data_IF_631637467711
#
_entry.id   IF_631637467711
#
_cell.length_a   1.000
_cell.length_b   1.000
_cell.length_c   1.000
_cell.angle_alpha   90.00
_cell.angle_beta   90.00
_cell.angle_gamma   90.00
#
_symmetry.space_group_name_H-M   'P 1'
#
loop_
_entity.id
_entity.type
_entity.pdbx_description
1 polymer ?
#
# COMPACT_ATOMS: atom_id res chain seq x y z
N UNK A 1 30.76 3.60 0.36
CA UNK A 1 29.93 2.61 1.28
C UNK A 1 28.62 3.19 1.19
N UNK A 2 27.67 2.75 0.48
CA UNK A 2 26.35 3.06 0.69
C UNK A 2 25.46 3.17 1.83
N UNK A 3 24.94 4.08 1.82
CA UNK A 3 24.21 4.12 3.32
C UNK A 3 22.97 3.75 3.44
N UNK A 4 22.67 2.23 4.03
CA UNK A 4 22.02 1.59 3.94
C UNK A 4 21.13 2.28 5.48
N UNK A 5 19.73 2.72 4.60
CA UNK A 5 18.54 3.67 5.39
C UNK A 5 17.53 2.05 5.88
N UNK A 6 17.55 1.88 7.57
CA UNK A 6 16.64 1.38 7.39
C UNK A 6 15.26 2.05 7.61
N UNK A 7 14.35 0.93 7.18
CA UNK A 7 12.49 0.90 7.18
C UNK A 7 12.10 0.58 8.29
N UNK A 8 11.42 0.71 8.92
CA UNK A 8 10.66 0.25 10.15
C UNK A 8 9.02 0.03 9.94
N UNK A 9 8.78 -1.35 9.74
CA UNK A 9 7.44 -1.76 8.92
C UNK A 9 6.87 -1.68 10.32
N UNK A 10 5.38 -2.10 10.02
CA UNK A 10 4.37 -1.90 11.12
C UNK A 10 4.56 -1.68 13.06
N UNK A 11 4.84 -0.58 12.72
CA UNK A 11 5.34 0.38 13.92
C UNK A 11 3.84 0.70 14.36
N UNK A 12 3.42 -0.18 15.53
CA UNK A 12 2.64 0.33 16.16
C UNK A 12 2.16 1.58 17.05
N UNK A 13 1.27 2.40 16.93
CA UNK A 13 0.58 3.77 17.36
C UNK A 13 1.19 3.85 19.11
N UNK A 14 0.94 2.96 19.87
CA UNK A 14 0.91 2.96 21.40
C UNK A 14 2.56 2.09 21.73
N UNK A 15 2.67 2.91 23.04
CA UNK A 15 4.22 2.28 23.32
C UNK A 15 3.74 1.20 23.88
N UNK A 16 2.32 1.04 24.04
CA UNK A 16 1.85 -0.19 25.39
C UNK A 16 2.14 -1.86 24.87
N UNK A 17 2.59 -1.67 23.47
CA UNK A 17 3.11 -2.92 22.75
C UNK A 17 4.04 -2.97 22.27
N UNK A 18 4.95 -1.85 22.04
CA UNK A 18 5.87 -1.87 22.14
C UNK A 18 7.53 -2.59 22.57
N UNK A 19 6.98 -3.20 23.56
CA UNK A 19 7.91 -4.20 24.56
C UNK A 19 7.71 -5.57 23.73
N UNK A 20 6.97 -6.19 23.36
CA UNK A 20 6.32 -7.51 22.32
C UNK A 20 7.21 -8.16 21.19
N UNK A 21 7.10 -6.89 20.95
CA UNK A 21 8.59 -6.61 19.40
C UNK A 21 7.11 -7.11 18.61
N UNK A 22 5.72 -7.26 18.48
CA UNK A 22 4.95 -8.03 17.73
C UNK A 22 4.94 -7.40 16.13
N UNK A 23 4.86 -8.23 15.10
CA UNK A 23 4.90 -7.57 13.73
C UNK A 23 5.57 -6.78 13.33
N UNK A 24 6.49 -5.93 14.27
CA UNK A 24 7.79 -5.01 13.91
C UNK A 24 8.59 -5.43 13.22
N UNK A 25 9.16 -5.14 11.71
CA UNK A 25 10.49 -5.91 10.88
C UNK A 25 10.99 -4.37 10.61
N UNK A 26 12.55 -4.75 10.83
CA UNK A 26 13.37 -3.97 10.16
C UNK A 26 13.54 -4.10 8.82
N UNK A 27 13.63 -3.70 7.97
CA UNK A 27 14.79 -3.91 6.38
C UNK A 27 15.77 -2.74 6.63
N UNK A 28 16.84 -3.51 6.16
CA UNK A 28 17.75 -2.49 5.12
C UNK A 28 17.08 -2.79 3.63
N UNK A 29 17.03 -1.20 3.68
CA UNK A 29 16.51 -0.94 2.29
C UNK A 29 17.86 0.10 1.83
N UNK A 30 18.52 -0.07 0.40
CA UNK A 30 19.24 0.93 -0.17
C UNK A 30 18.51 1.80 -1.11
N UNK A 31 19.14 2.55 -0.83
CA UNK A 31 18.37 4.39 -1.41
C UNK A 31 18.94 4.60 -2.93
N UNK A 32 20.72 4.57 -2.51
CA UNK A 32 21.30 5.64 -3.69
C UNK A 32 21.54 5.01 -4.93
N UNK A 33 21.14 3.55 -5.47
CA UNK A 33 20.87 3.41 -6.16
C UNK A 33 19.30 2.80 -7.00
N UNK A 34 18.13 3.27 -6.02
CA UNK A 34 16.73 3.29 -5.58
C UNK A 34 16.21 4.22 -7.14
N UNK A 35 15.76 3.73 -7.94
CA UNK A 35 15.30 3.89 -9.65
C UNK A 35 13.49 4.43 -8.85
N UNK A 36 13.31 5.62 -8.99
CA UNK A 36 12.08 6.27 -8.85
C UNK A 36 10.97 5.50 -10.23
N UNK A 37 10.17 5.68 -10.03
CA UNK A 37 9.04 5.06 -11.34
C UNK A 37 8.28 5.80 -11.11
N UNK A 38 8.31 7.06 -10.79
CA UNK A 38 7.06 8.28 -10.35
C UNK A 38 5.95 8.12 -9.85
N UNK A 39 5.37 9.08 -9.34
CA UNK A 39 4.37 9.16 -9.19
C UNK A 39 3.16 8.64 -10.00
N UNK A 40 1.82 8.24 -9.19
CA UNK A 40 0.81 8.16 -9.95
C UNK A 40 -0.47 8.86 -9.05
N UNK A 41 -1.20 9.86 -9.23
CA UNK A 41 -2.28 10.90 -8.50
C UNK A 41 -3.32 11.26 -9.16
N UNK A 42 -4.69 11.06 -8.62
CA UNK A 42 -5.40 10.92 -9.18
C UNK A 42 -6.85 10.83 -8.22
N UNK A 43 -7.75 12.00 -9.05
CA UNK A 43 -8.43 12.47 -7.73
C UNK A 43 -9.86 12.36 -8.57
N UNK A 44 -10.68 11.07 -8.10
CA UNK A 44 -12.26 11.23 -8.65
C UNK A 44 -13.24 11.67 -7.75
N UNK A 45 -14.14 11.66 -8.56
CA UNK A 45 -15.71 13.43 -8.64
C UNK A 45 -16.58 11.46 -9.15
N UNK A 46 -17.56 11.54 -8.17
CA UNK A 46 -18.67 10.84 -8.41
C UNK A 46 -18.27 8.96 -8.95
N UNK A 47 -19.21 8.40 -8.96
CA UNK A 47 -18.97 6.72 -9.18
C UNK A 47 -18.48 5.87 -10.57
N UNK A 48 -17.51 5.91 -10.24
CA UNK A 48 -16.50 5.52 -11.42
C UNK A 48 -16.83 3.55 -11.52
N UNK A 49 -17.00 3.55 -12.58
CA UNK A 49 -17.83 1.83 -13.27
C UNK A 49 -16.89 1.07 -13.44
N UNK A 50 -15.47 1.28 -13.88
CA UNK A 50 -14.70 0.86 -14.39
C UNK A 50 -13.48 1.05 -13.51
N UNK A 51 -12.89 0.22 -13.06
CA UNK A 51 -11.71 -0.02 -12.16
C UNK A 51 -10.62 0.95 -12.43
N UNK A 52 -9.69 1.67 -11.76
CA UNK A 52 -8.20 1.71 -11.82
C UNK A 52 -7.56 1.01 -12.31
N UNK A 53 -6.73 0.24 -13.43
CA UNK A 53 -5.45 -0.92 -13.58
C UNK A 53 -4.13 -0.53 -13.23
N UNK A 54 -3.70 -0.80 -12.11
CA UNK A 54 -2.09 -0.63 -12.56
C UNK A 54 -0.78 -1.59 -12.44
N UNK A 55 -0.71 -1.16 -13.57
CA UNK A 55 0.40 -2.76 -13.40
C UNK A 55 1.99 -1.94 -12.66
N UNK A 56 2.06 -2.40 -11.82
CA UNK A 56 3.73 -1.71 -10.97
C UNK A 56 4.90 -2.88 -11.51
N UNK A 57 5.74 -2.64 -12.02
CA UNK A 57 6.74 -3.59 -12.28
C UNK A 57 7.74 -2.82 -11.73
N UNK A 58 8.82 -3.91 -10.81
CA UNK A 58 10.28 -3.18 -10.58
C UNK A 58 10.81 -2.54 -11.60
N UNK A 59 11.88 -2.01 -11.47
CA UNK A 59 13.10 -1.95 -11.85
C UNK A 59 14.35 -2.02 -11.47
N UNK A 60 15.71 -2.44 -12.08
CA UNK A 60 16.83 -2.48 -11.19
C UNK A 60 16.90 -3.19 -10.32
N UNK A 61 17.86 -3.07 -9.22
CA UNK A 61 18.26 -3.70 -7.67
C UNK A 61 16.90 -3.31 -7.00
N UNK A 62 16.79 -2.02 -6.94
CA UNK A 62 15.88 -1.36 -5.99
C UNK A 62 14.89 -0.76 -6.44
N UNK A 63 13.75 -0.38 -6.95
CA UNK A 63 12.64 0.45 -7.62
C UNK A 63 11.29 0.85 -6.24
N UNK A 64 11.20 2.36 -6.93
CA UNK A 64 10.21 2.86 -5.76
C UNK A 64 9.10 3.17 -6.98
N UNK A 65 7.69 2.64 -6.63
CA UNK A 65 6.22 4.10 -7.02
C UNK A 65 5.62 3.96 -5.86
N UNK A 66 5.43 5.47 -6.13
CA UNK A 66 4.60 6.44 -5.34
C UNK A 66 2.88 6.28 -5.86
N UNK A 67 1.68 6.43 -5.24
CA UNK A 67 0.83 6.16 -5.59
C UNK A 67 -0.22 6.79 -4.73
N UNK A 68 -1.34 7.96 -5.48
CA UNK A 68 -2.20 8.82 -4.67
C UNK A 68 -3.46 8.62 -5.02
N UNK A 69 -4.85 8.12 -4.39
CA UNK A 69 -6.39 8.62 -4.79
C UNK A 69 -6.63 9.40 -3.55
N UNK A 70 -7.53 10.14 -3.97
CA UNK A 70 -8.51 10.74 -3.31
C UNK A 70 -9.24 10.63 -4.13
N UNK A 71 -10.78 9.93 -3.34
CA UNK A 71 -11.96 9.44 -3.82
C UNK A 71 -12.78 11.16 -2.85
N UNK A 72 -13.42 12.10 -4.14
CA UNK A 72 -13.99 13.44 -3.60
C UNK A 72 -15.55 12.88 -2.67
N UNK A 73 -16.37 14.05 -2.06
CA UNK A 73 -17.10 13.43 -1.17
C UNK A 73 -18.40 12.92 -2.63
N UNK A 74 -18.94 12.06 -1.45
CA UNK A 74 -19.69 10.83 -2.27
C UNK A 74 -19.72 10.08 -3.95
N UNK A 75 -18.25 10.11 -3.78
CA UNK A 75 -17.69 8.88 -5.19
C UNK A 75 -17.40 7.72 -4.71
N UNK A 76 -17.11 6.84 -5.66
CA UNK A 76 -16.30 5.49 -5.46
C UNK A 76 -15.42 5.49 -6.52
N UNK A 77 -14.59 4.51 -6.08
CA UNK A 77 -13.60 3.91 -7.00
C UNK A 77 -12.74 2.43 -6.24
N UNK A 78 -12.67 1.76 -7.68
CA UNK A 78 -11.93 0.45 -7.11
C UNK A 78 -10.69 0.65 -7.87
N UNK A 79 -9.78 0.17 -7.29
CA UNK A 79 -8.05 0.06 -7.78
C UNK A 79 -7.42 -0.52 -7.97
N UNK A 80 -7.44 -1.33 -9.07
CA UNK A 80 -6.30 -2.84 -9.41
C UNK A 80 -4.70 -2.54 -9.21
N UNK A 81 -4.51 -2.86 -7.99
CA UNK A 81 -2.52 -2.50 -8.25
C UNK A 81 -2.19 -4.21 -8.31
N UNK A 82 -1.22 -4.31 -9.64
CA UNK A 82 -0.97 -5.66 -9.99
C UNK A 82 0.61 -5.78 -10.07
N UNK A 83 1.45 -5.89 -9.27
CA UNK A 83 2.71 -6.07 -9.02
C UNK A 83 3.67 -7.28 -9.20
N UNK A 84 4.60 -6.91 -9.83
CA UNK A 84 5.45 -7.46 -10.74
C UNK A 84 6.98 -7.73 -9.62
N UNK A 85 6.92 -7.90 -8.52
CA UNK A 85 8.86 -7.80 -7.90
C UNK A 85 9.72 -9.20 -8.41
N UNK A 86 10.58 -8.63 -9.11
CA UNK A 86 12.10 -9.70 -9.73
C UNK A 86 12.82 -9.27 -8.98
N UNK A 87 12.71 -8.05 -8.44
CA UNK A 87 14.11 -7.61 -7.69
C UNK A 87 13.63 -7.05 -6.26
N UNK A 88 13.60 -5.57 -5.78
CA UNK A 88 13.35 -5.29 -4.58
C UNK A 88 12.43 -4.19 -5.20
N UNK A 89 11.01 -4.43 -4.57
CA UNK A 89 9.96 -3.31 -5.27
C UNK A 89 9.59 -2.43 -3.81
N UNK A 90 9.34 -1.01 -3.55
CA UNK A 90 8.85 -0.70 -2.80
C UNK A 90 7.52 0.03 -2.99
N UNK A 91 6.36 0.04 -3.07
CA UNK A 91 5.25 0.39 -3.35
C UNK A 91 4.50 1.31 -2.33
N UNK A 92 4.22 2.73 -2.06
CA UNK A 92 3.58 3.38 -1.41
C UNK A 92 1.94 3.48 -1.55
N UNK A 93 1.13 3.35 -1.25
CA UNK A 93 -0.39 4.03 -2.05
C UNK A 93 -1.19 4.70 -1.02
N UNK A 94 -1.05 6.14 -1.10
CA UNK A 94 -2.14 6.81 -0.13
C UNK A 94 -3.15 6.97 -0.69
N UNK A 95 -4.28 6.97 0.62
CA UNK A 95 -5.46 6.59 0.09
C UNK A 95 -6.43 7.92 1.25
N UNK A 96 -7.21 8.62 0.31
CA UNK A 96 -8.06 10.07 1.16
C UNK A 96 -9.60 9.61 0.52
N UNK A 97 -10.40 8.84 1.49
CA UNK A 97 -11.83 9.17 1.44
C UNK A 97 -12.36 10.21 1.80
N UNK A 98 -13.15 10.95 0.84
CA UNK A 98 -13.51 12.25 1.64
C UNK A 98 -15.24 12.04 2.25
N UNK A 99 -15.39 12.61 2.85
CA UNK A 99 -16.88 12.43 2.99
C UNK A 99 -17.85 11.62 2.06
N UNK A 100 -18.34 10.61 2.64
CA UNK A 100 -19.09 9.13 2.32
C UNK A 100 -18.76 8.71 1.03
N UNK A 101 -17.40 8.79 0.58
CA UNK A 101 -16.82 8.34 -0.52
C UNK A 101 -16.02 6.57 0.25
N UNK A 102 -16.24 5.80 -0.84
CA UNK A 102 -15.77 4.97 -0.63
C UNK A 102 -14.34 4.04 -1.71
N UNK A 103 -13.18 3.93 -1.52
CA UNK A 103 -12.22 3.62 -1.88
C UNK A 103 -12.33 2.00 -1.65
N UNK A 104 -12.02 1.04 -3.33
CA UNK A 104 -11.89 -0.69 -2.77
C UNK A 104 -10.52 -0.15 -3.44
N UNK A 105 -9.55 -0.64 -3.08
CA UNK A 105 -8.13 -1.19 -3.16
C UNK A 105 -8.02 -2.74 -3.38
N UNK A 106 -7.40 -3.14 -4.19
CA UNK A 106 -7.24 -4.33 -4.69
C UNK A 106 -5.77 -4.58 -4.85
N UNK A 107 -5.06 -5.59 -4.10
CA UNK A 107 -3.65 -5.65 -4.57
C UNK A 107 -3.32 -6.98 -4.85
N UNK A 108 -2.49 -7.43 -5.99
CA UNK A 108 -2.40 -8.59 -6.46
C UNK A 108 -1.34 -8.95 -6.59
N UNK A 109 -0.10 -9.69 -5.19
CA UNK A 109 1.05 -9.51 -5.18
C UNK A 109 2.01 -10.83 -5.56
N UNK A 110 2.50 -10.39 -6.99
CA UNK A 110 3.29 -11.88 -7.47
C UNK A 110 4.74 -11.40 -6.99
N UNK A 111 5.16 -12.28 -6.76
CA UNK A 111 7.12 -12.10 -6.19
C UNK A 111 7.35 -13.25 -7.12
N UNK A 112 8.81 -13.11 -7.31
CA UNK A 112 9.73 -14.18 -7.89
C UNK A 112 10.63 -14.25 -6.20
N UNK A 113 11.07 -15.35 -6.82
CA UNK A 113 12.18 -15.90 -5.92
C UNK A 113 13.24 -15.37 -5.27
N UNK A 114 13.95 -15.01 -4.48
CA UNK A 114 14.76 -14.23 -4.15
C UNK A 114 14.36 -12.74 -4.36
N UNK A 115 13.02 -12.42 -4.75
CA UNK A 115 12.66 -10.91 -4.69
C UNK A 115 12.31 -10.15 -3.69
N UNK A 116 12.29 -9.07 -2.93
CA UNK A 116 11.20 -8.35 -1.99
C UNK A 116 10.26 -7.34 -2.58
N UNK A 117 9.04 -7.25 -1.97
CA UNK A 117 7.80 -6.51 -2.37
C UNK A 117 7.45 -5.82 -0.62
N UNK A 118 7.77 -4.48 -0.73
CA UNK A 118 7.25 -3.67 0.49
C UNK A 118 6.03 -3.03 -0.43
N UNK A 119 5.04 -3.06 0.27
CA UNK A 119 3.94 -2.72 0.29
C UNK A 119 3.29 -2.05 1.52
N UNK A 120 3.05 -0.69 1.54
CA UNK A 120 2.69 0.38 2.21
C UNK A 120 1.38 1.42 1.68
N UNK A 121 0.50 1.14 2.49
CA UNK A 121 -1.07 1.52 2.39
C UNK A 121 -1.26 2.46 3.49
N UNK A 122 -1.21 3.81 3.17
CA UNK A 122 -1.55 4.71 4.18
C UNK A 122 -2.61 5.79 3.62
N UNK A 123 -3.39 6.17 5.10
CA UNK A 123 -4.95 6.74 4.17
C UNK A 123 -5.26 7.35 4.85
N UNK A 124 -7.06 8.48 4.94
CA UNK A 124 -7.58 8.66 6.30
C UNK A 124 -9.04 8.20 5.15
N UNK A 125 -10.01 8.60 6.24
CA UNK A 125 -11.37 8.51 5.93
C UNK A 125 -11.87 9.48 6.75
N UNK A 126 -12.49 10.32 6.07
CA UNK A 126 -13.43 10.76 6.73
C UNK A 126 -14.78 10.97 7.12
N UNK A 127 -15.71 11.87 7.41
CA UNK A 127 -17.31 11.37 7.95
C UNK A 127 -17.88 10.40 6.91
N UNK A 128 -18.18 9.33 7.03
CA UNK A 128 -19.12 8.19 6.64
C UNK A 128 -17.85 7.13 5.56
N UNK A 129 -16.58 8.01 5.15
CA UNK A 129 -15.64 7.42 4.39
C UNK A 129 -15.24 5.81 4.44
N UNK A 130 -15.17 5.42 3.52
CA UNK A 130 -14.73 4.11 3.61
C UNK A 130 -13.18 3.47 2.98
N UNK A 131 -12.52 3.21 3.09
CA UNK A 131 -11.71 2.38 2.73
C UNK A 131 -11.88 0.55 2.63
N UNK A 132 -11.75 -0.02 2.03
CA UNK A 132 -11.48 -1.63 1.28
C UNK A 132 -10.20 -1.77 0.85
N UNK A 133 -9.26 -2.92 1.46
CA UNK A 133 -7.87 -2.94 1.46
C UNK A 133 -7.98 -4.59 1.20
N UNK A 134 -8.22 -5.32 -0.46
CA UNK A 134 -8.41 -6.91 -0.61
C UNK A 134 -6.70 -7.08 -0.98
N UNK A 135 -5.81 -7.95 -0.56
CA UNK A 135 -4.89 -8.07 -0.69
C UNK A 135 -4.67 -10.00 -1.43
N UNK A 136 -4.22 -10.12 -2.11
CA UNK A 136 -3.76 -11.87 -2.51
C UNK A 136 -1.84 -11.89 -2.89
N UNK A 137 -1.79 -12.40 -1.80
CA UNK A 137 -0.42 -12.72 -2.09
C UNK A 137 -0.29 -14.09 -3.10
N UNK A 138 0.81 -14.06 -4.10
CA UNK A 138 0.76 -15.31 -4.96
C UNK A 138 2.95 -14.97 -4.85
N UNK A 139 3.23 -16.01 -4.98
CA UNK A 139 4.36 -16.18 -5.31
C UNK A 139 5.62 -16.91 -4.36
N UNK A 140 6.93 -16.87 -4.68
CA UNK A 140 8.30 -17.64 -3.86
C UNK A 140 9.08 -16.09 -2.83
N UNK A 141 9.03 -15.27 -3.15
CA UNK A 141 9.32 -13.88 -2.99
C UNK A 141 9.02 -13.46 -0.97
N UNK A 142 10.11 -12.45 -0.41
CA UNK A 142 9.28 -11.72 0.72
C UNK A 142 8.48 -10.71 0.27
N UNK A 143 7.15 -11.17 1.21
CA UNK A 143 6.17 -9.56 0.87
C UNK A 143 5.73 -8.75 2.63
N UNK A 144 6.17 -8.18 2.54
CA UNK A 144 5.84 -7.01 3.55
C UNK A 144 5.07 -6.14 3.35
N UNK A 145 3.79 -6.53 4.41
CA UNK A 145 2.66 -5.27 4.06
C UNK A 145 2.77 -4.54 5.42
N UNK A 146 2.89 -3.12 5.61
CA UNK A 146 2.18 -2.17 6.13
C UNK A 146 1.03 -1.18 6.19
N UNK A 147 0.03 -1.43 7.02
CA UNK A 147 -0.88 -0.45 6.70
C UNK A 147 -1.64 0.48 7.88
N UNK A 148 -1.66 1.95 7.48
CA UNK A 148 -2.38 2.87 8.19
C UNK A 148 -3.17 3.55 8.13
N UNK A 149 -4.08 3.59 8.32
CA UNK A 149 -5.77 4.16 8.13
C UNK A 149 -6.14 4.97 9.23
N UNK A 150 -6.58 6.46 8.85
CA UNK A 150 -6.82 7.32 10.06
C UNK A 150 -8.22 7.33 9.89
N UNK A 151 -8.93 7.06 11.05
CA UNK A 151 -10.33 7.05 10.81
C UNK A 151 -10.70 8.20 11.13
N UNK A 152 -11.31 9.25 10.83
CA UNK A 152 -11.34 10.75 11.21
C UNK A 152 -12.64 11.65 11.60
N UNK A 153 -13.80 10.61 11.00
CA UNK A 153 -14.98 11.62 11.46
C UNK A 153 -16.16 10.06 11.70
N UNK A 154 -16.92 10.50 12.36
CA UNK A 154 -18.20 9.44 12.48
C UNK A 154 -18.64 8.45 11.44
N UNK A 155 -18.92 7.20 11.76
CA UNK A 155 -19.05 6.12 10.44
C UNK A 155 -17.87 5.94 9.70
N UNK A 156 -16.95 6.51 9.47
CA UNK A 156 -15.71 5.64 8.76
C UNK A 156 -14.85 4.68 9.35
N UNK A 157 -14.22 3.93 8.14
CA UNK A 157 -14.45 2.73 8.36
C UNK A 157 -12.94 2.12 7.55
N UNK A 158 -12.68 1.41 8.03
CA UNK A 158 -11.57 0.80 7.51
C UNK A 158 -11.68 -0.82 7.25
N UNK A 159 -11.91 -2.09 6.04
CA UNK A 159 -11.61 -3.31 6.36
C UNK A 159 -10.15 -4.09 5.45
N UNK A 160 -10.11 -4.50 6.09
CA UNK A 160 -9.15 -5.72 5.14
C UNK A 160 -8.84 -7.03 5.60
N UNK A 161 -8.88 -7.42 3.95
CA UNK A 161 -8.77 -9.21 4.32
C UNK A 161 -7.43 -9.24 3.59
N UNK A 162 -7.18 -10.35 3.79
CA UNK A 162 -5.26 -10.60 2.30
C UNK A 162 -5.74 -12.70 2.87
N UNK A 163 -5.75 -12.90 1.39
CA UNK A 163 -5.52 -14.13 1.19
C UNK A 163 -4.41 -14.49 0.34
N UNK A 164 -3.26 -15.98 0.93
CA UNK A 164 -2.76 -16.70 0.42
C UNK A 164 -2.30 -17.43 -0.52
N UNK A 165 -2.29 -17.53 -1.19
CA UNK A 165 -1.96 -18.73 -3.00
C UNK A 165 -0.39 -19.21 -2.36
N UNK A 166 -0.11 -20.57 -2.00
CA UNK A 166 0.74 -21.18 -1.80
C UNK A 166 0.93 -22.59 -3.11
#
# INVERSE_FOLDING_TARGET
MAEKKQMILNRLPAPTWNWLRVNRTVLDWENENEIDLGAVVRSVQGKENEPLRLEIRGEGEYSRKDVDVTAEPDSAVTIIETFGAEQNLLVRTHLTARRNATIRLVQIQNTQEGSRLVSAVEGECEEGGRIELYQVLAGKGDVYGDSKIELNGDGASFEAETGYLA
#
